data_IF_406714585584
#
_entry.id   IF_406714585584
#
_cell.length_a   1.000
_cell.length_b   1.000
_cell.length_c   1.000
_cell.angle_alpha   90.00
_cell.angle_beta   90.00
_cell.angle_gamma   90.00
#
_symmetry.space_group_name_H-M   'P 1'
#
loop_
_entity.id
_entity.type
_entity.pdbx_description
1 polymer ?
#
# COMPACT_ATOMS: atom_id res chain seq x y z
N UNK A 1 2.93 -13.81 22.82
CA UNK A 1 2.02 -12.73 22.67
C UNK A 1 1.14 -12.41 21.23
N UNK A 2 0.22 -12.53 21.28
CA UNK A 2 -0.36 -12.59 20.33
C UNK A 2 -0.50 -10.64 19.87
N UNK A 3 -0.19 -10.31 18.93
CA UNK A 3 -0.55 -8.58 18.12
C UNK A 3 -1.58 -8.48 17.18
N UNK A 4 -1.75 -7.36 17.84
CA UNK A 4 -3.24 -6.73 16.87
C UNK A 4 -2.85 -6.94 15.91
N UNK A 5 -3.68 -7.22 14.71
CA UNK A 5 -3.87 -7.03 13.33
C UNK A 5 -3.66 -5.58 12.43
N UNK A 6 -4.13 -5.01 13.37
CA UNK A 6 -4.84 -3.73 12.73
C UNK A 6 -3.72 -2.59 13.02
N UNK A 7 -3.50 -2.34 14.54
CA UNK A 7 -2.78 -1.43 15.49
C UNK A 7 -1.09 -1.93 15.89
N UNK A 8 -0.70 -3.41 15.64
CA UNK A 8 0.44 -3.72 16.13
C UNK A 8 0.63 -4.21 17.34
N UNK A 9 0.02 -3.51 18.72
CA UNK A 9 -0.10 -3.47 20.05
C UNK A 9 -0.34 -5.19 20.42
N UNK A 10 0.00 -5.40 21.33
CA UNK A 10 0.24 -6.50 22.37
C UNK A 10 -1.31 -6.62 22.92
N UNK A 11 -1.92 -7.98 22.74
CA UNK A 11 -3.14 -8.48 22.99
C UNK A 11 -3.41 -8.69 24.54
N UNK A 12 -3.73 -7.88 24.99
CA UNK A 12 -3.82 -8.87 26.96
C UNK A 12 -5.60 -9.22 26.88
N UNK A 13 -6.16 -8.70 26.09
CA UNK A 13 -8.22 -9.55 25.84
C UNK A 13 -7.91 -9.55 24.64
N UNK A 14 -8.82 -10.53 24.37
CA UNK A 14 -9.75 -10.85 22.79
C UNK A 14 -11.14 -10.29 23.04
N UNK A 15 -11.01 -9.28 22.12
CA UNK A 15 -12.42 -8.63 21.99
C UNK A 15 -13.26 -8.97 20.29
N UNK A 16 -12.65 -8.78 19.54
CA UNK A 16 -12.91 -9.35 18.13
C UNK A 16 -12.39 -10.02 17.37
N UNK A 17 -12.81 -11.04 16.56
CA UNK A 17 -11.71 -12.18 15.67
C UNK A 17 -12.48 -11.91 14.33
N UNK A 18 -11.95 -11.56 13.62
CA UNK A 18 -12.31 -11.00 12.53
C UNK A 18 -11.90 -12.33 11.06
N UNK A 19 -12.74 -12.34 10.53
CA UNK A 19 -12.67 -13.53 9.70
C UNK A 19 -11.90 -13.41 8.33
N UNK A 20 -10.44 -12.92 7.94
CA UNK A 20 -9.85 -12.51 6.38
C UNK A 20 -9.90 -14.01 5.78
N UNK A 21 -10.38 -14.56 4.72
CA UNK A 21 -10.53 -15.67 4.06
C UNK A 21 -10.70 -17.00 4.38
N UNK A 22 -9.84 -17.64 4.82
CA UNK A 22 -9.96 -18.76 5.55
C UNK A 22 -9.32 -18.85 7.31
N UNK A 23 -8.66 -17.88 7.93
CA UNK A 23 -8.20 -17.39 9.14
C UNK A 23 -9.34 -16.67 9.74
N UNK A 24 -8.94 -16.77 10.85
CA UNK A 24 -9.94 -15.64 12.30
C UNK A 24 -8.47 -15.49 12.83
N UNK A 25 -8.51 -13.62 12.78
CA UNK A 25 -7.55 -12.90 13.33
C UNK A 25 -7.75 -12.41 14.71
N UNK A 26 -7.06 -11.95 15.58
CA UNK A 26 -7.18 -11.55 16.68
C UNK A 26 -7.10 -9.62 16.80
N UNK A 27 -8.24 -8.79 16.95
CA UNK A 27 -8.06 -7.27 17.31
C UNK A 27 -7.92 -7.27 18.35
N UNK A 28 -7.76 -5.74 19.12
CA UNK A 28 -7.46 -5.16 20.69
C UNK A 28 -8.91 -4.81 20.67
N UNK A 29 -9.73 -4.11 19.68
CA UNK A 29 -11.04 -3.55 20.16
C UNK A 29 -12.08 -3.80 18.85
N UNK A 30 -12.92 -3.14 18.93
CA UNK A 30 -13.95 -2.97 18.23
C UNK A 30 -13.85 -2.53 16.80
N UNK A 31 -13.41 -0.81 17.01
CA UNK A 31 -12.40 -0.42 16.64
C UNK A 31 -11.92 -0.24 15.60
N UNK A 32 -10.79 -1.25 16.02
CA UNK A 32 -9.78 -2.11 15.23
C UNK A 32 -10.42 -2.73 14.64
N UNK A 33 -11.63 -4.05 14.84
CA UNK A 33 -12.68 -4.73 14.23
C UNK A 33 -12.82 -4.45 12.50
N UNK A 34 -13.71 -3.29 12.74
CA UNK A 34 -14.15 -2.41 12.23
C UNK A 34 -13.54 -1.46 10.99
N UNK A 35 -12.56 -1.22 11.45
CA UNK A 35 -10.94 -0.46 10.67
C UNK A 35 -10.47 -1.82 9.75
N UNK A 36 -10.31 -3.00 10.25
CA UNK A 36 -9.72 -3.99 9.82
C UNK A 36 -10.52 -4.27 8.59
N UNK A 37 -12.13 -4.55 8.94
CA UNK A 37 -13.23 -4.63 7.72
C UNK A 37 -13.07 -4.50 6.78
N UNK A 38 -13.05 -2.95 6.94
CA UNK A 38 -13.20 -1.76 5.80
C UNK A 38 -11.73 -1.67 5.00
N UNK A 39 -10.90 -2.14 5.95
CA UNK A 39 -9.49 -2.48 4.97
C UNK A 39 -9.32 -3.38 3.98
N UNK A 40 -9.77 -4.78 4.40
CA UNK A 40 -10.26 -6.18 3.39
C UNK A 40 -10.97 -5.46 2.16
N UNK A 41 -12.09 -5.18 2.90
CA UNK A 41 -13.39 -4.80 1.91
C UNK A 41 -12.60 -4.24 0.53
N UNK A 42 -11.94 -2.61 1.31
CA UNK A 42 -11.34 -1.98 -0.04
C UNK A 42 -10.02 -2.73 -0.78
N UNK A 43 -9.44 -3.67 -0.30
CA UNK A 43 -8.13 -4.46 -0.26
C UNK A 43 -9.05 -5.22 -1.84
N UNK A 44 -9.95 -6.05 -1.36
CA UNK A 44 -10.79 -6.86 -2.19
C UNK A 44 -11.06 -5.97 -3.69
N UNK A 45 -11.84 -5.04 -3.52
CA UNK A 45 -12.12 -3.77 -4.55
C UNK A 45 -11.01 -2.85 -5.00
N UNK A 46 -10.02 -2.16 -4.53
CA UNK A 46 -9.18 -1.66 -4.99
C UNK A 46 -7.42 -2.40 -5.01
N UNK A 47 -7.55 -3.25 -5.10
CA UNK A 47 -5.66 -4.37 -5.17
C UNK A 47 -5.54 -4.30 -7.06
N UNK A 48 -6.53 -4.41 -7.29
CA UNK A 48 -6.42 -4.75 -8.78
C UNK A 48 -6.47 -3.47 -9.65
N UNK A 49 -7.21 -2.23 -9.15
CA UNK A 49 -6.89 -0.69 -9.17
C UNK A 49 -5.24 -0.09 -9.46
N UNK A 50 -4.90 -0.38 -8.14
CA UNK A 50 -3.32 -0.30 -7.36
C UNK A 50 -2.28 -1.10 -8.44
N UNK A 51 -2.83 -2.14 -8.95
CA UNK A 51 -1.20 -3.00 -9.24
C UNK A 51 -1.63 -2.19 -10.98
N UNK A 52 -2.53 -2.24 -11.50
CA UNK A 52 -2.84 -1.71 -12.88
C UNK A 52 -2.31 -0.38 -13.04
N UNK A 53 -2.37 0.64 -11.96
CA UNK A 53 -2.19 1.22 -11.79
C UNK A 53 -0.36 2.08 -11.37
N UNK A 54 0.29 0.98 -11.25
CA UNK A 54 1.52 0.98 -11.18
C UNK A 54 2.36 0.17 -12.14
N UNK A 55 1.70 -0.94 -12.60
CA UNK A 55 2.13 -2.21 -13.85
C UNK A 55 2.22 -1.34 -15.25
N UNK A 56 1.26 -0.13 -15.68
CA UNK A 56 1.17 0.90 -16.76
C UNK A 56 1.58 1.87 -16.71
N UNK A 57 2.70 2.76 -15.73
CA UNK A 57 3.26 3.32 -15.63
C UNK A 57 4.85 2.63 -15.45
N UNK A 58 5.28 1.30 -15.34
CA UNK A 58 6.15 0.42 -15.22
C UNK A 58 6.33 0.19 -16.21
N UNK A 59 5.43 -0.30 -17.41
CA UNK A 59 5.69 -0.62 -18.70
C UNK A 59 6.37 0.91 -19.49
N UNK A 60 5.39 1.56 -19.66
CA UNK A 60 5.90 3.10 -20.08
C UNK A 60 6.80 3.26 -19.89
N UNK A 61 8.03 3.40 -18.36
CA UNK A 61 8.91 3.49 -18.24
C UNK A 61 10.24 2.48 -18.84
N UNK A 62 9.77 1.36 -18.89
CA UNK A 62 10.71 0.17 -19.87
C UNK A 62 10.35 0.73 -21.51
N UNK A 63 9.44 1.04 -21.82
CA UNK A 63 9.20 1.48 -23.21
C UNK A 63 10.12 2.57 -23.48
N UNK A 64 10.18 3.47 -22.53
CA UNK A 64 10.65 4.95 -22.58
C UNK A 64 11.84 4.80 -22.98
N UNK A 65 12.77 3.77 -22.44
CA UNK A 65 14.23 3.60 -22.05
C UNK A 65 14.48 2.73 -22.94
N UNK A 66 13.91 1.62 -23.83
CA UNK A 66 14.10 1.15 -24.66
C UNK A 66 14.32 1.90 -25.79
N UNK A 67 13.70 3.01 -26.11
CA UNK A 67 13.50 3.59 -27.32
C UNK A 67 14.54 5.16 -27.16
N UNK A 68 15.20 4.86 -26.29
CA UNK A 68 15.81 6.67 -25.53
C UNK A 68 15.32 7.71 -25.54
N UNK A 69 13.80 7.96 -25.61
CA UNK A 69 12.88 8.54 -25.46
C UNK A 69 13.37 9.37 -24.48
N UNK A 70 13.37 10.73 -24.00
CA UNK A 70 14.04 11.86 -23.00
C UNK A 70 13.28 11.73 -21.53
N UNK A 71 13.93 11.50 -20.49
CA UNK A 71 14.02 10.93 -18.86
C UNK A 71 12.44 11.86 -18.56
N UNK A 72 12.08 12.88 -19.21
CA UNK A 72 10.32 13.67 -18.96
C UNK A 72 9.35 12.89 -18.55
N UNK A 73 9.08 11.86 -19.80
CA UNK A 73 8.24 10.88 -19.18
C UNK A 73 8.46 9.99 -17.87
N UNK A 74 9.87 9.70 -17.98
CA UNK A 74 9.84 8.73 -17.12
C UNK A 74 9.59 9.14 -15.53
N UNK A 75 9.86 10.36 -15.25
CA UNK A 75 9.78 11.18 -13.86
C UNK A 75 8.51 11.71 -13.89
N UNK A 76 7.77 12.01 -14.77
CA UNK A 76 5.96 11.66 -14.94
C UNK A 76 5.61 10.70 -14.09
N UNK A 77 6.01 9.26 -15.23
CA UNK A 77 5.35 8.19 -14.63
C UNK A 77 6.05 7.80 -12.88
N UNK A 78 6.71 8.56 -12.77
CA UNK A 78 6.96 8.37 -11.44
C UNK A 78 5.98 8.93 -10.30
N UNK A 79 5.82 9.95 -10.81
CA UNK A 79 4.99 11.04 -9.91
C UNK A 79 3.09 10.35 -10.07
N UNK A 80 3.35 9.60 -11.07
CA UNK A 80 1.78 8.83 -11.07
C UNK A 80 1.97 7.76 -9.97
N UNK A 81 2.93 6.95 -10.62
CA UNK A 81 3.20 5.67 -9.29
C UNK A 81 3.01 6.26 -7.87
N UNK A 82 3.85 7.56 -7.44
CA UNK A 82 3.66 8.29 -6.15
C UNK A 82 2.24 8.16 -5.46
N UNK A 83 1.54 8.55 -6.55
CA UNK A 83 0.25 8.99 -5.90
C UNK A 83 -0.64 7.67 -5.86
N UNK A 84 -0.66 6.54 -6.91
CA UNK A 84 -0.88 5.65 -6.77
C UNK A 84 -0.74 4.98 -5.12
N UNK A 85 0.60 5.01 -4.79
CA UNK A 85 0.95 4.60 -3.38
C UNK A 85 0.44 5.61 -2.28
N UNK A 86 -0.12 6.61 -2.61
CA UNK A 86 -0.65 7.66 -1.54
C UNK A 86 -2.09 7.17 -1.59
N UNK A 87 -2.78 7.25 -2.19
CA UNK A 87 -4.33 7.02 -2.73
C UNK A 87 -4.45 5.21 -2.71
N UNK A 88 -4.14 4.68 -2.97
CA UNK A 88 -4.18 2.93 -2.69
C UNK A 88 -3.33 2.27 -1.83
N UNK A 89 -2.67 2.51 -0.62
CA UNK A 89 -2.04 1.98 0.35
C UNK A 89 -2.03 0.29 0.70
N UNK A 90 -2.59 -0.64 -0.42
CA UNK A 90 -3.04 -1.73 -0.84
C UNK A 90 -1.81 -3.11 -1.12
N UNK A 91 -0.46 -2.43 -0.29
CA UNK A 91 0.63 -3.62 -1.13
C UNK A 91 0.07 -4.87 -0.49
N UNK A 92 0.50 -5.78 -1.27
CA UNK A 92 0.03 -7.35 -1.14
C UNK A 92 -0.24 -7.56 0.47
N UNK A 93 -1.51 -7.29 0.88
CA UNK A 93 -2.22 -8.41 1.53
C UNK A 93 -1.57 -9.94 1.95
N UNK A 94 -0.31 -10.24 2.05
CA UNK A 94 0.10 -11.82 1.99
C UNK A 94 0.12 -11.68 3.72
N UNK A 95 -0.56 -13.11 4.29
CA UNK A 95 -0.78 -13.28 5.63
C UNK A 95 0.48 -13.54 6.56
N UNK A 96 1.57 -13.22 5.76
CA UNK A 96 2.59 -13.08 6.90
C UNK A 96 3.50 -11.89 7.16
N UNK A 97 2.91 -10.65 6.20
CA UNK A 97 3.06 -9.52 6.18
C UNK A 97 2.17 -8.83 7.72
N UNK A 98 1.81 -9.62 7.59
CA UNK A 98 0.74 -8.94 8.84
C UNK A 98 1.11 -9.44 9.91
N UNK A 99 1.71 -10.58 10.28
CA UNK A 99 2.34 -11.43 11.66
C UNK A 99 3.85 -10.58 11.39
N UNK A 100 4.44 -9.63 10.47
CA UNK A 100 5.21 -9.24 10.99
C UNK A 100 5.40 -7.28 11.43
N UNK A 101 4.27 -7.23 10.33
CA UNK A 101 3.57 -5.36 10.46
C UNK A 101 2.05 -5.49 10.72
N UNK A 102 1.78 -4.26 11.23
CA UNK A 102 0.28 -3.94 11.33
C UNK A 102 0.03 -3.13 9.71
N UNK A 103 -1.06 -3.32 9.93
CA UNK A 103 -1.97 -3.09 9.30
C UNK A 103 -1.85 -1.71 8.74
N UNK A 104 -1.88 -0.95 9.91
CA UNK A 104 -1.69 0.88 9.87
C UNK A 104 -0.32 0.99 9.70
N UNK A 105 0.84 -0.22 9.93
CA UNK A 105 2.19 0.55 9.68
C UNK A 105 2.39 0.37 7.97
N UNK A 106 1.93 -0.85 7.36
CA UNK A 106 1.66 -0.97 5.72
C UNK A 106 1.40 0.09 5.12
N UNK A 107 0.11 0.84 5.50
CA UNK A 107 -0.48 1.86 5.11
C UNK A 107 0.21 3.52 5.29
N UNK A 108 1.28 3.44 6.47
CA UNK A 108 1.61 4.84 6.93
C UNK A 108 3.55 4.36 5.86
N UNK A 109 3.70 3.18 5.54
CA UNK A 109 5.24 3.23 4.73
C UNK A 109 4.90 3.58 3.61
N UNK A 110 3.48 2.59 2.97
CA UNK A 110 3.36 3.19 1.65
C UNK A 110 2.99 4.55 1.15
N UNK A 111 2.13 5.65 2.35
CA UNK A 111 2.34 6.77 2.01
C UNK A 111 3.67 7.71 2.57
N UNK A 112 4.27 6.93 3.20
CA UNK A 112 5.61 7.63 3.14
C UNK A 112 6.49 7.47 1.99
N UNK A 113 6.58 6.30 1.28
CA UNK A 113 6.93 6.05 -0.03
C UNK A 113 6.42 6.43 -1.27
N UNK A 114 5.72 6.60 -1.36
CA UNK A 114 4.34 7.69 -2.57
C UNK A 114 4.48 9.32 -2.50
N UNK A 115 4.85 10.06 -0.86
CA UNK A 115 5.46 11.17 -1.01
C UNK A 115 6.28 11.58 -1.61
N UNK A 116 7.33 10.53 -1.09
CA UNK A 116 8.75 10.82 -1.41
C UNK A 116 8.90 10.33 -2.93
N UNK A 117 8.64 9.51 -3.83
CA UNK A 117 8.69 9.12 -5.08
C UNK A 117 8.14 10.41 -6.01
N UNK A 118 6.80 11.01 -5.51
CA UNK A 118 5.95 12.22 -5.90
C UNK A 118 6.91 13.15 -6.01
N UNK A 119 7.61 14.06 -4.89
CA UNK A 119 8.39 15.01 -4.75
C UNK A 119 9.72 14.86 -5.81
N UNK A 120 10.35 13.69 -5.47
CA UNK A 120 11.44 13.84 -6.30
C UNK A 120 11.16 13.21 -7.38
N UNK A 121 10.22 12.38 -8.02
CA UNK A 121 9.37 12.90 -9.25
C UNK A 121 9.43 14.26 -10.21
N UNK A 122 8.47 15.16 -9.37
CA UNK A 122 8.22 16.45 -9.58
C UNK A 122 9.40 17.36 -9.62
N UNK A 123 10.25 17.04 -8.78
CA UNK A 123 11.82 17.79 -8.64
C UNK A 123 12.83 17.56 -9.72
N UNK A 124 12.99 16.40 -10.23
CA UNK A 124 13.59 16.09 -11.21
C UNK A 124 12.88 15.86 -12.67
N UNK A 125 11.25 16.23 -12.41
CA UNK A 125 10.70 16.71 -13.89
C UNK A 125 11.07 18.14 -14.15
N UNK A 126 11.20 18.84 -13.22
CA UNK A 126 11.49 20.33 -13.11
C UNK A 126 13.21 20.97 -13.73
N UNK A 127 14.17 20.02 -12.89
CA UNK A 127 15.25 20.16 -13.22
C UNK A 127 15.75 19.33 -14.47
N UNK A 128 14.95 19.52 -15.34
CA UNK A 128 15.74 18.18 -16.42
C UNK A 128 15.02 18.75 -17.82
#
# INVERSE_FOLDING_TARGET
MDTCVYCGKSIKQVDCKVKVSKKKYIVCSDVCCENTLKYVERDKKYKKVMYLGIFIPAVLILFNLLLEQGMKLVYLMQVVVGIIFILFPYPNVSFQTFSSVSVRGVIRICRILGIIFTILGLYLFITV
#
